data_IF_770769257071
#
_entry.id   IF_770769257071
#
_cell.length_a   1.000
_cell.length_b   1.000
_cell.length_c   1.000
_cell.angle_alpha   90.00
_cell.angle_beta   90.00
_cell.angle_gamma   90.00
#
_symmetry.space_group_name_H-M   'P 1'
#
loop_
_entity.id
_entity.type
_entity.pdbx_description
1 polymer ?
#
# COMPACT_ATOMS: atom_id res chain seq x y z
N UNK A 1 -5.65 -23.06 24.54
CA UNK A 1 -6.81 -22.39 23.62
C UNK A 1 -6.74 -20.92 23.76
N UNK A 2 -7.31 -20.58 24.71
CA UNK A 2 -7.55 -19.28 24.68
C UNK A 2 -6.12 -18.04 24.34
N UNK A 3 -5.06 -18.64 24.61
CA UNK A 3 -3.69 -17.55 24.24
C UNK A 3 -3.10 -18.19 22.96
N UNK A 4 -3.78 -18.98 22.17
CA UNK A 4 -3.50 -18.87 20.39
C UNK A 4 -4.52 -18.70 19.97
N UNK A 5 -5.86 -18.80 20.14
CA UNK A 5 -7.20 -18.09 19.62
C UNK A 5 -6.87 -16.20 19.86
N UNK A 6 -6.24 -16.16 20.48
CA UNK A 6 -6.28 -14.68 21.19
C UNK A 6 -5.19 -14.13 20.19
N UNK A 7 -3.68 -14.77 20.24
CA UNK A 7 -2.99 -14.59 19.15
C UNK A 7 -2.99 -14.06 17.58
N UNK A 8 -4.22 -15.83 17.28
CA UNK A 8 -4.62 -15.14 16.19
C UNK A 8 -5.42 -14.80 15.28
N UNK A 9 -6.43 -13.58 16.65
CA UNK A 9 -7.28 -12.77 16.17
C UNK A 9 -6.67 -11.50 16.75
N UNK A 10 -5.81 -11.26 17.08
CA UNK A 10 -5.54 -9.94 17.19
C UNK A 10 -4.29 -9.93 16.15
N UNK A 11 -3.48 -11.20 15.67
CA UNK A 11 -2.31 -11.00 14.33
C UNK A 11 -3.15 -11.06 13.48
N UNK A 12 -4.19 -11.38 13.28
CA UNK A 12 -5.02 -11.60 11.89
C UNK A 12 -5.94 -9.95 11.70
N UNK A 13 -6.35 -9.98 12.74
CA UNK A 13 -6.90 -8.13 12.73
C UNK A 13 -5.95 -7.39 12.67
N UNK A 14 -4.28 -7.02 12.97
CA UNK A 14 -3.44 -6.80 12.85
C UNK A 14 -3.04 -6.50 11.28
N UNK A 15 -2.85 -7.77 11.02
CA UNK A 15 -2.62 -7.42 9.45
C UNK A 15 -3.59 -7.80 8.72
N UNK A 16 -5.37 -7.29 9.08
CA UNK A 16 -6.46 -6.64 7.84
C UNK A 16 -6.29 -8.60 7.34
N UNK A 17 -6.23 -9.59 8.07
CA UNK A 17 -5.94 -10.70 6.85
C UNK A 17 -7.92 -11.21 6.08
N UNK A 18 -8.40 -10.98 7.07
CA UNK A 18 -9.60 -11.23 6.40
C UNK A 18 -10.92 -9.62 6.29
N UNK A 19 -9.99 -8.46 6.44
CA UNK A 19 -10.58 -7.07 5.70
C UNK A 19 -10.91 -7.54 4.33
N UNK A 20 -12.16 -7.41 4.04
CA UNK A 20 -12.44 -6.93 2.93
C UNK A 20 -11.46 -5.74 1.66
N UNK A 21 -11.17 -4.61 2.58
CA UNK A 21 -10.58 -3.31 2.44
C UNK A 21 -9.47 -3.75 1.73
N UNK A 22 -8.82 -4.46 1.67
CA UNK A 22 -7.27 -5.04 1.34
C UNK A 22 -7.09 -5.99 -0.04
N UNK A 23 -7.05 -5.80 -0.61
CA UNK A 23 -7.10 -6.60 -2.10
C UNK A 23 -6.00 -7.65 -2.24
N UNK A 24 -5.78 -9.02 -1.90
CA UNK A 24 -4.52 -9.56 -2.02
C UNK A 24 -4.48 -11.16 -3.02
N UNK A 25 -3.78 -11.17 -3.53
CA UNK A 25 -3.62 -12.23 -4.39
C UNK A 25 -3.47 -13.54 -3.22
N UNK A 26 -4.25 -14.80 -3.95
CA UNK A 26 -3.90 -15.66 -3.76
C UNK A 26 -2.81 -16.56 -2.53
N UNK A 27 -1.49 -16.46 -3.10
CA UNK A 27 -0.10 -16.60 -2.76
C UNK A 27 0.23 -15.40 -1.87
N UNK A 28 -0.13 -14.17 -1.77
CA UNK A 28 -0.13 -13.30 -0.31
C UNK A 28 -0.89 -14.02 0.84
N UNK A 29 -2.22 -14.42 0.39
CA UNK A 29 -2.92 -15.17 1.21
C UNK A 29 -2.58 -15.91 1.87
N UNK A 30 -1.85 -16.65 0.94
CA UNK A 30 -1.54 -18.26 1.73
C UNK A 30 -0.28 -18.05 2.79
N UNK A 31 0.84 -16.90 1.92
CA UNK A 31 1.68 -16.10 2.75
C UNK A 31 1.46 -15.80 3.62
N UNK A 32 1.09 -15.21 4.23
CA UNK A 32 0.08 -14.29 5.18
C UNK A 32 -0.47 -15.29 6.64
N UNK A 33 -0.93 -16.27 6.05
CA UNK A 33 -1.67 -17.66 6.94
C UNK A 33 -0.54 -17.97 7.14
N UNK A 34 0.03 -18.47 6.47
CA UNK A 34 1.60 -19.52 7.12
C UNK A 34 2.36 -18.85 7.91
N UNK A 35 2.90 -17.11 8.00
CA UNK A 35 3.30 -16.63 8.52
C UNK A 35 2.29 -16.60 10.11
N UNK A 36 1.25 -15.95 10.16
CA UNK A 36 0.53 -16.27 11.18
C UNK A 36 0.32 -17.64 12.05
N UNK A 37 0.54 -18.37 11.26
CA UNK A 37 0.13 -19.96 11.90
C UNK A 37 1.60 -19.83 12.61
N UNK A 38 2.47 -19.72 11.74
CA UNK A 38 3.74 -19.92 12.96
C UNK A 38 4.05 -19.01 13.89
N UNK A 39 3.97 -18.07 13.57
CA UNK A 39 4.07 -16.98 14.63
C UNK A 39 3.05 -17.25 16.33
N UNK A 40 1.56 -18.03 15.64
CA UNK A 40 1.30 -18.29 16.70
C UNK A 40 1.43 -20.08 17.58
N UNK A 41 2.24 -20.56 16.43
CA UNK A 41 2.78 -21.94 17.13
C UNK A 41 3.84 -21.11 17.93
N UNK A 42 4.56 -20.56 17.86
CA UNK A 42 5.77 -20.09 18.45
C UNK A 42 5.46 -19.00 20.03
N UNK A 43 4.26 -18.79 19.62
CA UNK A 43 4.04 -18.33 21.25
C UNK A 43 3.83 -19.20 21.96
N UNK A 44 2.47 -20.17 21.24
CA UNK A 44 2.43 -21.68 22.53
C UNK A 44 3.16 -22.43 22.92
N UNK A 45 4.61 -22.45 21.89
CA UNK A 45 5.99 -23.47 22.33
C UNK A 45 6.60 -22.04 23.48
N UNK A 46 7.14 -21.02 23.16
CA UNK A 46 7.32 -20.27 24.39
C UNK A 46 6.25 -20.28 25.96
N UNK A 47 4.80 -20.05 25.72
CA UNK A 47 4.34 -20.55 26.51
C UNK A 47 4.16 -21.53 27.49
N UNK A 48 4.59 -23.10 26.41
CA UNK A 48 4.57 -23.85 27.73
C UNK A 48 6.15 -24.14 28.59
N UNK A 49 7.23 -23.15 27.46
CA UNK A 49 8.74 -23.37 28.20
C UNK A 49 8.85 -22.47 29.07
N UNK A 50 8.08 -21.09 29.34
CA UNK A 50 7.71 -20.37 30.73
C UNK A 50 7.25 -21.14 31.73
N UNK A 51 6.63 -22.84 31.64
CA UNK A 51 6.64 -23.30 33.21
C UNK A 51 5.41 -23.24 33.93
N UNK A 52 4.22 -22.41 32.77
CA UNK A 52 2.93 -21.55 33.12
C UNK A 52 1.68 -22.75 33.37
N UNK A 53 2.03 -23.60 32.13
CA UNK A 53 0.97 -24.90 32.27
C UNK A 53 1.74 -25.86 33.06
N UNK A 54 1.11 -26.64 34.28
CA UNK A 54 1.16 -28.17 34.73
C UNK A 54 1.42 -29.18 34.07
N UNK A 55 2.64 -29.97 33.77
CA UNK A 55 2.88 -31.19 33.49
C UNK A 55 2.30 -31.89 32.94
N UNK A 56 0.91 -32.61 33.60
CA UNK A 56 -0.18 -33.27 33.28
C UNK A 56 -1.35 -32.74 32.29
N UNK A 57 -1.14 -31.90 31.71
CA UNK A 57 -1.22 -31.74 30.37
C UNK A 57 -0.15 -31.58 29.25
N UNK A 58 0.85 -31.90 28.75
CA UNK A 58 1.55 -32.23 28.26
C UNK A 58 1.20 -32.29 27.36
N UNK A 59 -0.40 -32.46 26.93
CA UNK A 59 -0.48 -32.84 25.19
C UNK A 59 0.81 -32.12 24.64
N UNK A 60 1.35 -33.02 23.78
CA UNK A 60 2.25 -32.03 22.90
C UNK A 60 2.15 -30.60 22.13
N UNK A 61 2.65 -29.75 22.51
CA UNK A 61 2.52 -28.54 21.87
C UNK A 61 2.43 -28.97 20.14
N UNK A 62 3.00 -29.85 20.05
CA UNK A 62 2.92 -30.47 18.34
C UNK A 62 1.35 -30.39 17.70
N UNK A 63 0.95 -31.70 18.51
CA UNK A 63 -0.52 -32.18 18.24
C UNK A 63 -1.07 -31.04 18.48
N UNK A 64 -1.19 -30.41 19.38
CA UNK A 64 -1.86 -29.00 19.39
C UNK A 64 -2.03 -28.11 18.27
N UNK A 65 -0.71 -27.52 18.07
CA UNK A 65 -0.68 -26.94 16.87
C UNK A 65 -1.12 -27.58 15.42
N UNK A 66 -1.05 -28.90 15.25
CA UNK A 66 -1.36 -29.69 14.48
C UNK A 66 -3.11 -29.48 14.22
N UNK A 67 -3.94 -29.49 15.36
CA UNK A 67 -5.05 -29.30 15.84
C UNK A 67 -5.31 -28.61 15.61
N UNK A 68 -5.16 -27.17 15.90
CA UNK A 68 -5.49 -25.59 15.73
C UNK A 68 -5.08 -25.19 14.07
N UNK A 69 -3.85 -25.81 13.81
CA UNK A 69 -3.90 -25.81 12.27
C UNK A 69 -4.73 -26.05 11.24
N UNK A 70 -5.83 -27.35 11.97
CA UNK A 70 -6.50 -27.97 10.93
C UNK A 70 -8.00 -27.36 11.15
N UNK A 71 -8.37 -26.28 12.27
CA UNK A 71 -9.60 -25.48 12.62
C UNK A 71 -8.86 -24.37 12.35
N UNK A 72 -7.87 -23.66 11.95
CA UNK A 72 -7.78 -22.58 11.83
C UNK A 72 -7.96 -22.39 10.11
N UNK A 73 -7.63 -23.60 9.75
CA UNK A 73 -7.73 -23.96 7.93
C UNK A 73 -9.48 -23.80 7.87
N UNK A 74 -10.18 -24.35 8.35
CA UNK A 74 -11.60 -24.88 8.68
C UNK A 74 -11.86 -23.66 8.99
N UNK A 75 -11.71 -22.29 9.79
CA UNK A 75 -11.91 -21.83 10.18
C UNK A 75 -12.27 -20.23 8.93
N UNK A 76 -10.91 -20.48 8.36
CA UNK A 76 -10.69 -19.77 7.22
C UNK A 76 -11.28 -20.08 5.99
N UNK A 77 -11.73 -21.25 5.61
CA UNK A 77 -12.69 -22.19 4.43
C UNK A 77 -14.04 -21.70 4.75
N UNK A 78 -14.69 -22.00 6.01
CA UNK A 78 -15.76 -22.31 6.23
C UNK A 78 -16.88 -20.90 6.58
N UNK A 79 -15.81 -20.23 7.48
CA UNK A 79 -16.67 -18.62 8.42
C UNK A 79 -15.38 -17.31 7.39
N UNK A 80 -14.49 -17.17 6.99
CA UNK A 80 -13.92 -16.20 6.47
C UNK A 80 -14.29 -16.24 4.80
N UNK A 81 -13.80 -17.10 4.14
CA UNK A 81 -13.84 -17.35 2.78
C UNK A 81 -15.17 -16.89 2.07
N UNK A 82 -16.49 -17.04 2.88
CA UNK A 82 -17.91 -16.63 2.35
C UNK A 82 -18.06 -15.10 2.48
N UNK A 83 -17.46 -14.58 3.75
CA UNK A 83 -18.20 -13.31 4.61
C UNK A 83 -16.50 -12.83 3.33
N UNK A 84 -15.88 -12.89 3.07
CA UNK A 84 -14.73 -12.22 2.56
C UNK A 84 -15.05 -12.25 1.07
N UNK A 85 -16.23 -12.97 0.59
CA UNK A 85 -16.87 -12.71 -1.03
C UNK A 85 -17.80 -11.85 -0.71
N UNK A 86 -18.61 -12.09 0.53
CA UNK A 86 -19.34 -10.84 0.59
C UNK A 86 -19.04 -9.70 0.68
N UNK A 87 -17.77 -9.47 1.34
CA UNK A 87 -17.45 -7.70 1.43
C UNK A 87 -16.64 -7.19 0.45
N UNK A 88 -16.16 -8.02 -0.82
CA UNK A 88 -15.29 -7.67 -1.98
C UNK A 88 -14.75 -6.30 -1.96
N UNK A 89 -13.24 -5.96 -2.18
CA UNK A 89 -12.62 -4.48 -2.00
C UNK A 89 -13.66 -4.05 -3.06
N UNK A 90 -13.93 -2.50 -2.72
CA UNK A 90 -14.67 -2.06 -4.31
C UNK A 90 -13.27 -0.86 -4.74
N UNK A 91 -13.24 -1.45 -5.72
CA UNK A 91 -11.66 -0.79 -6.21
C UNK A 91 -12.56 0.49 -6.94
N UNK A 92 -11.95 1.87 -6.01
CA UNK A 92 -12.42 2.97 -6.41
C UNK A 92 -11.92 3.48 -8.16
N UNK A 93 -13.07 3.27 -9.22
CA UNK A 93 -12.55 3.99 -10.24
C UNK A 93 -13.44 4.83 -11.26
N UNK A 94 -12.60 5.22 -12.08
CA UNK A 94 -13.12 6.48 -13.08
C UNK A 94 -13.45 5.72 -14.64
N UNK A 95 -14.29 6.17 -15.30
CA UNK A 95 -15.20 6.32 -16.11
C UNK A 95 -15.27 7.23 -16.87
N UNK A 96 -14.38 7.82 -18.11
CA UNK A 96 -14.41 8.01 -19.52
C UNK A 96 -15.08 8.03 -20.35
N UNK A 97 -16.02 8.62 -20.58
CA UNK A 97 -17.53 8.20 -21.36
C UNK A 97 -18.65 8.23 -20.76
N UNK A 98 -19.57 9.11 -20.88
CA UNK A 98 -20.58 9.74 -20.68
C UNK A 98 -21.83 8.94 -21.42
N UNK A 99 -21.92 8.66 -22.62
CA UNK A 99 -22.57 7.96 -23.26
C UNK A 99 -23.03 6.37 -23.57
N UNK A 100 -23.64 6.14 -24.37
CA UNK A 100 -23.64 4.87 -24.16
C UNK A 100 -22.52 3.33 -23.93
N UNK A 101 -21.41 4.20 -24.49
CA UNK A 101 -20.77 3.14 -23.98
C UNK A 101 -20.18 3.37 -22.85
N UNK A 102 -20.22 4.39 -22.05
CA UNK A 102 -19.48 4.82 -20.65
C UNK A 102 -20.97 3.99 -19.74
N UNK A 103 -22.24 3.70 -20.16
CA UNK A 103 -23.47 3.11 -18.93
C UNK A 103 -23.26 1.66 -19.83
N UNK A 104 -22.71 1.62 -20.49
CA UNK A 104 -22.53 -0.43 -21.13
C UNK A 104 -21.45 -0.27 -20.25
N UNK A 105 -20.10 0.34 -19.96
CA UNK A 105 -18.72 0.07 -19.39
C UNK A 105 -19.29 0.13 -18.12
N UNK A 106 -20.27 0.88 -17.17
CA UNK A 106 -20.47 1.01 -16.00
C UNK A 106 -20.91 -0.20 -15.69
N UNK A 107 -21.97 -1.03 -16.37
CA UNK A 107 -22.81 -1.94 -16.39
C UNK A 107 -21.98 -3.06 -16.15
N UNK A 108 -21.20 -3.81 -16.79
CA UNK A 108 -19.84 -4.38 -17.20
C UNK A 108 -19.14 -4.26 -15.69
N UNK A 109 -18.76 -3.43 -14.91
CA UNK A 109 -18.06 -2.90 -14.22
C UNK A 109 -18.37 -3.28 -13.02
N UNK A 110 -20.23 -3.11 -12.70
CA UNK A 110 -20.54 -3.28 -11.11
C UNK A 110 -21.71 -5.04 -11.64
N UNK A 111 -21.90 -5.08 -12.31
CA UNK A 111 -22.71 -6.34 -12.85
C UNK A 111 -21.85 -7.32 -13.37
N UNK A 112 -20.70 -7.05 -14.24
CA UNK A 112 -20.08 -8.34 -14.22
C UNK A 112 -19.11 -8.76 -13.58
N UNK A 113 -18.64 -10.38 -14.22
CA UNK A 113 -18.25 -10.86 -13.56
C UNK A 113 -16.68 -10.57 -13.40
N UNK A 114 -16.02 -10.48 -11.88
CA UNK A 114 -14.84 -10.00 -11.72
C UNK A 114 -14.94 -9.73 -10.42
N UNK A 115 -13.97 -8.20 -10.54
CA UNK A 115 -13.72 -7.76 -8.99
C UNK A 115 -13.95 -6.62 -9.19
N UNK A 116 -15.01 -6.63 -7.77
CA UNK A 116 -16.19 -5.21 -7.46
C UNK A 116 -15.16 -4.33 -7.63
N UNK A 117 -15.91 -3.12 -8.24
CA UNK A 117 -15.39 -1.73 -8.17
C UNK A 117 -16.50 -0.99 -8.49
N UNK A 118 -16.30 -0.02 -7.61
CA UNK A 118 -17.01 1.24 -7.63
C UNK A 118 -16.90 2.63 -8.47
N UNK A 119 -18.01 2.49 -9.39
CA UNK A 119 -17.71 4.10 -10.10
C UNK A 119 -17.56 5.17 -9.60
N UNK A 120 -16.51 6.02 -9.08
CA UNK A 120 -16.67 7.54 -8.13
C UNK A 120 -17.45 8.34 -9.23
N UNK A 121 -17.66 7.97 -10.62
CA UNK A 121 -18.04 9.08 -11.53
C UNK A 121 -17.63 8.97 -12.42
N UNK A 122 -18.09 9.84 -13.43
CA UNK A 122 -17.65 9.98 -15.48
C UNK A 122 -17.20 10.87 -15.44
N UNK A 123 -16.22 11.14 -16.33
CA UNK A 123 -15.76 12.46 -17.35
C UNK A 123 -16.68 12.54 -18.47
N UNK A 124 -16.88 13.70 -19.21
CA UNK A 124 -17.59 13.77 -20.23
C UNK A 124 -16.81 13.67 -21.71
N UNK A 125 -16.63 13.20 -22.92
CA UNK A 125 -15.98 13.80 -23.73
C UNK A 125 -16.64 15.24 -24.27
N UNK A 126 -15.68 15.75 -25.46
CA UNK A 126 -16.34 16.91 -25.79
C UNK A 126 -17.46 16.49 -26.61
N UNK A 127 -18.75 17.37 -26.86
CA UNK A 127 -20.02 17.12 -27.30
C UNK A 127 -20.45 16.27 -26.81
N UNK A 128 -19.81 15.54 -25.82
CA UNK A 128 -21.18 14.01 -25.38
C UNK A 128 -22.18 14.36 -24.63
N UNK A 129 -23.15 13.89 -24.96
CA UNK A 129 -24.49 14.08 -24.29
C UNK A 129 -24.84 13.06 -23.29
N UNK A 130 -25.01 13.35 -21.89
CA UNK A 130 -24.95 12.13 -21.04
C UNK A 130 -26.01 11.63 -21.22
N UNK A 131 -25.82 10.04 -21.17
CA UNK A 131 -26.81 9.16 -21.51
C UNK A 131 -28.11 9.23 -19.77
N UNK A 132 -29.39 8.66 -19.92
CA UNK A 132 -30.13 8.60 -19.04
C UNK A 132 -30.06 7.59 -18.20
N UNK A 133 -29.19 6.51 -18.64
CA UNK A 133 -28.71 5.71 -17.67
C UNK A 133 -27.70 5.85 -16.41
N UNK A 134 -26.58 6.69 -16.50
CA UNK A 134 -25.70 7.20 -15.57
C UNK A 134 -26.04 7.42 -14.25
N UNK A 135 -25.62 6.42 -13.33
CA UNK A 135 -25.60 5.79 -11.65
C UNK A 135 -24.60 6.55 -10.94
N UNK A 136 -23.55 6.92 -11.82
CA UNK A 136 -23.02 7.65 -10.62
C UNK A 136 -22.49 9.36 -11.16
N UNK A 137 -21.99 9.95 -10.52
CA UNK A 137 -22.08 11.84 -10.70
C UNK A 137 -21.14 11.87 -11.99
N UNK A 138 -20.94 12.80 -13.00
CA UNK A 138 -20.01 13.35 -13.68
C UNK A 138 -19.42 14.94 -12.95
N UNK A 139 -18.30 14.21 -12.86
CA UNK A 139 -17.32 14.96 -12.46
C UNK A 139 -16.50 16.22 -12.71
N UNK A 140 -16.60 16.05 -14.17
CA UNK A 140 -15.71 16.90 -15.38
C UNK A 140 -16.09 16.41 -16.60
N UNK A 141 -15.44 17.31 -17.47
CA UNK A 141 -14.70 16.80 -18.76
C UNK A 141 -13.51 15.65 -18.82
N UNK A 142 -13.13 15.15 -20.39
CA UNK A 142 -12.31 14.30 -19.49
C UNK A 142 -10.96 15.01 -19.69
N UNK A 143 -10.46 16.25 -20.75
CA UNK A 143 -9.62 17.22 -20.57
C UNK A 143 -9.41 17.76 -18.85
N UNK A 144 -10.12 17.20 -17.96
CA UNK A 144 -9.93 17.66 -16.28
C UNK A 144 -9.61 16.39 -15.95
N UNK A 145 -9.30 15.36 -16.42
CA UNK A 145 -8.46 14.06 -15.80
C UNK A 145 -7.97 14.10 -14.87
N UNK A 146 -6.74 14.74 -15.52
CA UNK A 146 -5.12 14.71 -13.95
C UNK A 146 -5.95 15.90 -12.91
N UNK A 147 -7.14 16.74 -12.75
CA UNK A 147 -7.43 17.40 -11.88
C UNK A 147 -8.03 16.67 -11.20
N UNK A 148 -9.55 15.34 -11.45
CA UNK A 148 -10.02 14.58 -10.89
C UNK A 148 -9.13 13.54 -9.84
N UNK A 149 -8.68 12.84 -11.00
CA UNK A 149 -6.89 12.20 -10.38
C UNK A 149 -5.89 12.63 -9.11
N UNK A 150 -6.45 14.47 -9.15
CA UNK A 150 -5.41 14.74 -7.82
C UNK A 150 -6.34 14.98 -6.66
N UNK A 151 -7.66 14.71 -6.80
CA UNK A 151 -8.24 15.16 -5.75
C UNK A 151 -9.24 13.74 -5.07
N UNK A 152 -9.46 12.78 -6.18
CA UNK A 152 -9.58 12.09 -6.10
C UNK A 152 -8.94 10.34 -6.29
N UNK A 153 -8.63 9.46 -5.09
CA UNK A 153 -7.67 8.35 -5.76
C UNK A 153 -8.74 7.17 -5.75
N UNK A 154 -7.96 6.93 -7.68
CA UNK A 154 -8.83 6.36 -8.09
C UNK A 154 -7.50 5.07 -8.90
N UNK A 155 -8.70 3.69 -8.18
CA UNK A 155 -7.18 2.74 -8.82
C UNK A 155 -7.08 2.34 -9.96
N UNK A 156 -7.96 2.52 -11.14
CA UNK A 156 -7.95 2.72 -12.55
C UNK A 156 -8.64 3.55 -13.50
N UNK A 157 -8.32 3.87 -14.57
CA UNK A 157 -9.26 4.75 -15.41
C UNK A 157 -9.96 3.98 -16.56
N UNK A 158 -11.46 3.81 -16.86
CA UNK A 158 -11.98 3.51 -18.07
C UNK A 158 -11.95 3.95 -19.28
N UNK A 159 -11.66 4.36 -20.40
CA UNK A 159 -11.98 4.85 -21.12
C UNK A 159 -12.71 4.24 -22.52
N UNK A 160 -14.59 4.71 -22.04
CA UNK A 160 -15.34 4.05 -22.83
C UNK A 160 -15.87 5.51 -23.79
N UNK A 161 -15.00 5.49 -25.05
CA UNK A 161 -15.29 6.35 -25.82
C UNK A 161 -15.75 5.72 -27.21
N UNK A 162 -15.87 6.35 -28.04
CA UNK A 162 -16.52 6.03 -29.59
C UNK A 162 -14.99 6.35 -30.68
N UNK A 163 -14.09 5.40 -30.64
CA UNK A 163 -13.21 5.57 -31.05
C UNK A 163 -13.10 6.47 -32.48
N UNK A 164 -13.72 6.23 -33.23
CA UNK A 164 -14.29 7.44 -34.42
C UNK A 164 -14.59 8.64 -34.38
N UNK A 165 -15.34 9.14 -33.27
CA UNK A 165 -16.16 10.06 -32.65
C UNK A 165 -14.35 10.85 -31.33
N UNK A 166 -13.95 10.15 -30.90
CA UNK A 166 -13.88 10.47 -29.72
C UNK A 166 -12.14 10.52 -29.66
N UNK A 167 -11.74 9.61 -30.76
CA UNK A 167 -9.82 8.87 -30.90
C UNK A 167 -8.75 9.91 -30.58
N UNK A 168 -9.18 11.24 -30.88
CA UNK A 168 -7.91 12.30 -30.57
C UNK A 168 -7.77 12.34 -29.25
N UNK A 169 -9.07 12.67 -27.98
CA UNK A 169 -9.33 12.89 -26.76
C UNK A 169 -9.21 11.58 -26.56
N UNK A 170 -9.34 10.74 -26.28
CA UNK A 170 -8.76 9.15 -26.12
C UNK A 170 -7.57 9.17 -25.99
N UNK A 171 -6.44 9.52 -27.34
CA UNK A 171 -5.39 9.52 -26.79
C UNK A 171 -4.87 10.64 -26.01
N UNK A 172 -5.65 11.78 -26.18
CA UNK A 172 -4.75 12.54 -24.79
C UNK A 172 -4.98 11.89 -23.85
N UNK A 173 -6.00 11.29 -23.45
CA UNK A 173 -6.37 10.54 -22.00
C UNK A 173 -5.61 9.48 -21.55
N UNK A 174 -5.13 8.91 -22.53
CA UNK A 174 -4.25 7.83 -22.77
C UNK A 174 -2.54 8.35 -22.34
N UNK A 175 -2.21 9.64 -22.96
CA UNK A 175 -1.14 9.77 -22.76
C UNK A 175 -1.17 10.79 -21.50
N UNK A 176 -2.27 11.02 -20.65
CA UNK A 176 -1.78 11.73 -19.14
C UNK A 176 -2.05 10.73 -18.41
N UNK A 177 -3.09 9.68 -18.28
CA UNK A 177 -2.72 8.38 -17.54
C UNK A 177 -1.13 8.18 -17.68
N UNK A 178 -0.38 7.77 -18.81
CA UNK A 178 0.38 7.10 -19.41
C UNK A 178 1.77 8.63 -18.15
N UNK A 179 1.66 9.83 -18.63
CA UNK A 179 2.41 10.56 -17.88
C UNK A 179 2.70 10.18 -16.46
N UNK A 180 1.08 10.01 -15.53
CA UNK A 180 1.39 10.27 -13.85
C UNK A 180 0.99 8.16 -13.63
N UNK A 181 1.53 7.68 -14.38
CA UNK A 181 1.46 5.89 -14.05
C UNK A 181 0.40 5.79 -13.40
N UNK A 182 -0.89 5.75 -14.01
CA UNK A 182 -2.43 5.90 -13.94
C UNK A 182 -2.41 4.45 -14.65
N UNK A 183 -3.03 3.22 -14.01
CA UNK A 183 -3.59 2.75 -14.47
C UNK A 183 -5.05 2.84 -15.33
N UNK A 184 -4.83 2.28 -16.71
CA UNK A 184 -6.50 2.98 -17.57
C UNK A 184 -6.77 1.53 -18.28
N UNK A 185 -7.51 1.07 -18.86
CA UNK A 185 -7.98 0.45 -19.37
C UNK A 185 -9.58 0.83 -20.57
N UNK A 186 -9.43 0.27 -21.75
CA UNK A 186 -10.05 0.40 -23.04
C UNK A 186 -11.14 -0.85 -22.84
N UNK A 187 -12.90 -0.66 -23.38
CA UNK A 187 -14.01 -1.78 -23.32
C UNK A 187 -13.51 -2.26 -24.76
N UNK A 188 -13.76 -3.61 -23.96
CA UNK A 188 -13.70 -4.75 -25.84
C UNK A 188 -15.26 -4.63 -26.52
N UNK A 189 -16.23 -3.81 -25.71
CA UNK A 189 -17.68 -4.11 -26.11
C UNK A 189 -18.25 -4.19 -27.67
N UNK A 190 -16.92 -3.89 -28.54
CA UNK A 190 -17.67 -3.79 -30.08
C UNK A 190 -17.70 -5.28 -30.45
N UNK A 191 -16.27 -6.40 -29.41
CA UNK A 191 -15.70 -7.53 -30.06
C UNK A 191 -16.23 -8.42 -29.07
N UNK A 192 -17.53 -8.57 -29.01
CA UNK A 192 -18.03 -9.90 -28.22
C UNK A 192 -17.79 -11.22 -28.51
N UNK A 193 -16.98 -12.22 -28.33
CA UNK A 193 -16.53 -13.32 -29.04
C UNK A 193 -17.32 -14.36 -28.21
N UNK A 194 -18.24 -14.97 -28.50
CA UNK A 194 -18.84 -16.26 -27.75
C UNK A 194 -17.76 -17.77 -27.50
N UNK A 195 -16.82 -17.42 -28.67
CA UNK A 195 -16.06 -19.12 -28.90
C UNK A 195 -14.58 -18.82 -29.15
N UNK A 196 -14.32 -17.31 -29.73
CA UNK A 196 -13.10 -16.93 -29.77
C UNK A 196 -12.34 -16.80 -28.35
N UNK A 197 -10.98 -17.68 -28.33
CA UNK A 197 -10.30 -16.93 -26.39
C UNK A 197 -8.92 -16.18 -27.22
N UNK A 198 -8.66 -15.11 -27.00
CA UNK A 198 -7.57 -14.48 -27.00
C UNK A 198 -6.14 -15.29 -26.58
N UNK A 199 -4.82 -15.41 -27.85
CA UNK A 199 -3.93 -16.38 -27.87
C UNK A 199 -2.66 -15.65 -27.93
N UNK A 200 -2.16 -16.27 -26.69
CA UNK A 200 -1.21 -15.12 -25.81
C UNK A 200 -1.45 -14.05 -24.62
N UNK A 201 -1.70 -14.76 -22.99
CA UNK A 201 -1.40 -14.39 -21.63
C UNK A 201 -1.91 -12.66 -21.71
N UNK A 202 -1.83 -12.41 -22.74
CA UNK A 202 -3.02 -11.12 -22.39
C UNK A 202 -3.90 -10.84 -21.65
N UNK A 203 -4.12 -10.24 -20.31
CA UNK A 203 -4.80 -10.66 -19.57
C UNK A 203 -6.17 -9.61 -20.37
N UNK A 204 -7.15 -10.67 -21.05
CA UNK A 204 -8.62 -10.21 -21.06
C UNK A 204 -9.16 -10.84 -20.00
N UNK A 205 -9.07 -9.65 -18.63
CA UNK A 205 -9.79 -10.20 -17.41
C UNK A 205 -11.37 -10.60 -17.65
N UNK A 206 -12.17 -10.80 -16.73
CA UNK A 206 -13.19 -11.72 -17.33
C UNK A 206 -14.67 -10.31 -17.14
N UNK A 207 -13.94 -9.23 -17.77
CA UNK A 207 -14.40 -7.97 -17.32
C UNK A 207 -15.07 -7.59 -18.51
N UNK A 208 -13.99 -7.90 -19.35
CA UNK A 208 -14.37 -7.20 -21.10
C UNK A 208 -13.80 -6.08 -21.50
N UNK A 209 -12.39 -5.77 -20.72
CA UNK A 209 -11.75 -4.68 -20.76
C UNK A 209 -10.06 -4.69 -20.94
N UNK A 210 -9.44 -3.98 -22.24
CA UNK A 210 -7.92 -4.28 -22.38
C UNK A 210 -7.45 -3.14 -20.99
N UNK A 211 -6.78 -3.90 -19.82
CA UNK A 211 -5.92 -3.37 -19.07
C UNK A 211 -4.70 -2.93 -19.39
N UNK A 212 -4.27 -1.73 -19.35
CA UNK A 212 -2.93 -1.18 -19.98
C UNK A 212 -2.22 -0.77 -18.07
N UNK A 213 -1.00 -1.15 -17.94
CA UNK A 213 -0.12 -0.55 -16.90
C UNK A 213 1.20 0.26 -17.86
N UNK A 214 1.38 1.70 -16.63
CA UNK A 214 1.97 2.16 -17.85
C UNK A 214 4.06 2.09 -17.27
N UNK A 215 4.10 0.90 -16.25
CA UNK A 215 5.31 0.42 -15.48
C UNK A 215 5.34 -1.05 -16.24
N UNK A 216 7.06 -1.43 -16.59
CA UNK A 216 6.97 -2.81 -17.33
C UNK A 216 6.40 -4.19 -16.06
N UNK A 217 5.53 -4.92 -17.00
CA UNK A 217 4.71 -6.00 -16.07
C UNK A 217 5.77 -7.13 -15.90
N UNK A 218 6.22 -7.41 -14.75
CA UNK A 218 7.42 -8.42 -14.63
C UNK A 218 6.62 -9.14 -13.36
N UNK A 219 5.08 -10.41 -13.86
CA UNK A 219 4.57 -10.64 -13.14
C UNK A 219 5.17 -11.14 -11.74
N UNK A 220 5.97 -12.37 -12.26
CA UNK A 220 7.20 -13.68 -11.46
C UNK A 220 7.97 -12.62 -10.59
N UNK A 221 8.82 -11.51 -10.91
CA UNK A 221 9.34 -10.57 -9.69
C UNK A 221 8.76 -9.88 -8.97
N UNK A 222 7.24 -9.83 -9.48
CA UNK A 222 6.49 -8.89 -8.32
C UNK A 222 6.21 -9.95 -7.14
N UNK A 223 5.73 -11.00 -8.12
CA UNK A 223 5.23 -12.11 -7.08
C UNK A 223 6.94 -12.49 -5.68
N UNK A 224 7.89 -13.03 -6.74
CA UNK A 224 9.31 -13.39 -5.91
C UNK A 224 9.51 -11.52 -4.87
N UNK A 225 9.03 -10.36 -5.08
CA UNK A 225 9.14 -9.20 -4.28
C UNK A 225 8.78 -8.96 -3.16
N UNK A 226 7.42 -9.59 -3.21
CA UNK A 226 6.12 -9.50 -2.21
C UNK A 226 6.22 -10.84 -1.55
N UNK A 227 6.76 -12.03 -1.85
CA UNK A 227 6.94 -13.05 -0.97
C UNK A 227 8.62 -12.49 -0.06
N UNK A 228 9.38 -12.41 -0.56
CA UNK A 228 10.67 -11.33 0.08
C UNK A 228 10.40 -10.34 1.01
N UNK A 229 9.40 -9.76 1.02
CA UNK A 229 8.59 -8.44 1.66
C UNK A 229 7.79 -9.28 2.76
N UNK A 230 7.54 -10.34 2.89
CA UNK A 230 6.72 -10.99 3.90
C UNK A 230 7.45 -11.60 4.57
N UNK A 231 8.30 -12.30 4.20
CA UNK A 231 9.63 -13.34 5.02
C UNK A 231 10.11 -12.52 5.55
N UNK A 232 11.11 -11.26 5.21
CA UNK A 232 11.85 -10.40 5.83
C UNK A 232 11.41 -9.79 6.85
N UNK A 233 10.28 -9.08 6.41
CA UNK A 233 9.48 -8.53 7.49
C UNK A 233 8.45 -9.25 8.82
N UNK A 234 8.19 -10.52 8.27
CA UNK A 234 8.29 -11.37 9.65
C UNK A 234 8.96 -12.07 10.30
N UNK A 235 10.25 -12.17 9.96
CA UNK A 235 11.35 -12.32 10.18
C UNK A 235 12.31 -11.40 11.40
N UNK A 236 12.05 -10.24 10.60
CA UNK A 236 12.61 -9.09 11.52
C UNK A 236 11.88 -8.53 12.38
N UNK A 237 10.25 -8.43 12.31
CA UNK A 237 9.58 -8.78 13.68
C UNK A 237 9.64 -9.36 14.71
N UNK A 238 10.12 -10.97 14.20
CA UNK A 238 10.66 -11.90 15.27
C UNK A 238 11.61 -11.55 16.25
N UNK A 239 13.07 -11.21 15.08
CA UNK A 239 14.21 -11.11 15.69
C UNK A 239 14.14 -9.80 16.59
N UNK A 240 13.41 -8.79 15.99
CA UNK A 240 13.48 -7.17 16.55
C UNK A 240 12.59 -7.31 17.73
N UNK A 241 11.59 -8.55 17.85
CA UNK A 241 10.89 -8.06 18.84
C UNK A 241 11.38 -7.77 20.47
N UNK A 242 12.37 -8.42 20.96
CA UNK A 242 12.81 -7.59 22.20
C UNK A 242 13.10 -6.45 21.94
N UNK A 243 13.75 -5.72 21.06
CA UNK A 243 14.18 -4.11 21.34
C UNK A 243 12.63 -3.57 20.94
N UNK A 244 11.63 -3.73 20.38
CA UNK A 244 10.40 -3.34 20.07
C UNK A 244 9.72 -3.33 21.41
N UNK A 245 9.96 -4.29 21.86
CA UNK A 245 9.36 -4.20 23.45
C UNK A 245 10.08 -3.33 24.28
N UNK A 246 11.43 -3.04 24.54
CA UNK A 246 12.33 -2.36 25.12
C UNK A 246 11.40 -0.98 25.27
N UNK A 247 11.81 -0.51 23.80
CA UNK A 247 11.39 1.05 22.99
C UNK A 247 9.86 1.19 23.50
N UNK A 248 9.03 0.50 23.02
CA UNK A 248 7.42 0.84 23.21
C UNK A 248 7.27 0.79 25.03
N UNK A 249 7.61 0.00 25.68
CA UNK A 249 8.78 0.55 27.54
C UNK A 249 8.81 1.75 27.68
N UNK A 250 10.14 1.84 27.10
CA UNK A 250 10.96 3.56 27.21
C UNK A 250 9.64 4.47 27.22
N UNK A 251 9.07 4.69 25.84
CA UNK A 251 8.07 5.48 25.19
C UNK A 251 6.29 5.53 26.34
N UNK A 252 6.12 4.41 26.55
CA UNK A 252 5.14 4.18 27.47
C UNK A 252 5.71 4.76 28.78
N UNK A 253 6.80 4.95 29.32
CA UNK A 253 7.51 5.12 30.86
C UNK A 253 7.92 6.82 31.03
N UNK A 254 7.86 7.20 29.91
CA UNK A 254 8.65 8.51 29.16
C UNK A 254 7.10 9.86 30.14
N UNK A 255 6.00 9.35 29.11
CA UNK A 255 4.93 10.30 29.72
C UNK A 255 3.71 9.61 29.73
N UNK A 256 3.52 8.45 29.60
CA UNK A 256 2.35 7.18 29.56
C UNK A 256 1.44 7.21 28.56
N UNK A 257 1.86 8.12 27.04
CA UNK A 257 0.46 8.23 26.31
C UNK A 257 0.69 6.26 25.22
N UNK A 258 0.39 6.94 24.05
CA UNK A 258 0.68 5.48 22.84
C UNK A 258 1.73 5.04 22.59
N UNK A 259 2.05 3.87 22.17
CA UNK A 259 3.18 3.57 22.03
C UNK A 259 3.55 3.84 20.38
N UNK A 260 2.75 3.81 20.03
CA UNK A 260 2.54 3.74 18.28
C UNK A 260 1.80 5.05 17.85
N UNK A 261 2.59 5.65 16.67
CA UNK A 261 1.60 6.91 15.95
C UNK A 261 1.78 6.57 14.74
N UNK A 262 0.01 6.94 14.26
CA UNK A 262 -0.02 6.52 12.74
C UNK A 262 0.06 7.98 12.17
N UNK A 263 0.80 8.03 10.92
CA UNK A 263 0.70 8.89 10.11
C UNK A 263 0.20 9.13 9.00
N UNK A 264 -1.32 9.56 8.21
CA UNK A 264 -1.65 9.24 7.28
C UNK A 264 -0.77 9.47 6.13
N UNK A 265 -0.46 8.73 4.93
CA UNK A 265 0.30 8.52 4.08
C UNK A 265 -0.43 8.50 2.55
N UNK A 266 0.49 8.55 1.16
CA UNK A 266 -0.34 8.48 -0.07
C UNK A 266 0.45 7.37 -0.59
N UNK A 267 -0.05 6.22 -0.80
CA UNK A 267 0.46 4.99 -1.52
C UNK A 267 0.53 4.55 -2.51
N UNK A 268 -0.33 3.57 -3.60
CA UNK A 268 -0.77 3.55 -4.38
C UNK A 268 -1.50 3.98 -4.70
N UNK A 269 -1.39 4.38 -6.11
CA UNK A 269 -2.56 5.10 -7.05
C UNK A 269 -3.06 6.12 -6.38
N UNK A 270 -2.26 6.90 -5.50
CA UNK A 270 -2.93 8.26 -4.52
C UNK A 270 -3.69 7.50 -3.36
N UNK A 271 -3.63 5.83 -3.29
CA UNK A 271 -4.66 5.28 -2.11
C UNK A 271 -4.17 5.66 -0.77
N UNK A 272 -5.15 6.59 0.00
CA UNK A 272 -4.59 6.80 1.91
C UNK A 272 -4.17 5.29 2.57
N UNK A 273 -3.19 5.53 3.65
CA UNK A 273 -3.36 4.46 4.05
C UNK A 273 -2.32 5.27 5.62
N UNK A 274 -2.79 4.41 6.76
CA UNK A 274 -1.73 4.79 8.17
C UNK A 274 -0.49 4.11 8.18
N UNK A 275 0.92 4.68 8.48
CA UNK A 275 1.87 4.14 8.41
C UNK A 275 2.06 4.55 9.81
N UNK A 276 2.55 3.16 10.04
CA UNK A 276 2.82 3.29 11.87
C UNK A 276 4.53 3.93 11.81
N UNK A 277 3.98 4.49 12.91
CA UNK A 277 5.88 4.67 13.88
C UNK A 277 5.81 4.53 15.20
N UNK A 278 6.97 4.26 16.08
CA UNK A 278 7.02 4.90 17.64
C UNK A 278 6.46 5.79 17.61
N UNK A 279 6.34 6.38 18.32
CA UNK A 279 5.88 7.70 19.14
C UNK A 279 7.29 8.63 19.35
N UNK A 280 8.03 9.28 19.06
CA UNK A 280 9.24 9.72 19.11
C UNK A 280 8.89 11.67 19.80
N UNK A 281 7.93 11.78 19.91
CA UNK A 281 7.77 13.42 20.07
C UNK A 281 6.48 13.26 21.27
N UNK A 282 6.06 14.30 21.91
CA UNK A 282 5.09 15.23 22.84
C UNK A 282 3.92 15.17 22.38
N UNK A 283 3.08 14.22 22.93
CA UNK A 283 1.37 14.29 23.50
C UNK A 283 1.14 15.63 22.31
N UNK A 284 1.20 16.66 22.28
CA UNK A 284 0.70 17.72 21.31
C UNK A 284 1.77 18.43 20.56
N UNK A 285 2.67 17.41 20.00
CA UNK A 285 3.23 17.70 18.79
C UNK A 285 3.02 18.32 17.58
N UNK A 286 2.05 17.74 17.42
CA UNK A 286 0.92 18.26 16.32
C UNK A 286 0.76 20.44 16.41
N UNK A 287 0.17 20.18 17.60
CA UNK A 287 -0.69 21.89 17.94
C UNK A 287 0.76 22.81 18.11
N UNK A 288 1.66 21.99 18.48
CA UNK A 288 3.40 22.93 17.98
C UNK A 288 3.52 23.03 16.31
N UNK A 289 3.37 21.98 16.27
CA UNK A 289 3.94 22.23 14.42
C UNK A 289 3.33 23.72 13.62
N UNK A 290 2.30 24.04 14.09
CA UNK A 290 1.84 25.61 12.99
C UNK A 290 2.71 26.66 13.79
N UNK A 291 3.19 26.56 14.84
CA UNK A 291 3.97 27.71 14.99
C UNK A 291 5.17 27.32 14.76
N UNK A 292 5.76 26.72 14.37
CA UNK A 292 7.32 26.30 14.17
C UNK A 292 6.74 25.97 12.59
N UNK A 293 6.46 26.07 11.78
CA UNK A 293 6.23 25.99 10.09
C UNK A 293 6.99 27.33 9.57
N UNK A 294 7.33 28.43 10.22
CA UNK A 294 8.27 29.50 10.06
C UNK A 294 9.75 29.05 10.31
N UNK A 295 10.51 28.27 10.80
CA UNK A 295 11.52 27.66 10.82
C UNK A 295 12.01 26.56 10.13
N UNK A 296 11.55 26.40 8.95
CA UNK A 296 11.40 24.74 8.02
C UNK A 296 12.75 25.55 7.60
N UNK A 297 14.01 24.39 8.00
CA UNK A 297 15.03 24.45 7.44
C UNK A 297 15.50 24.05 5.98
N UNK A 298 14.65 23.28 5.14
CA UNK A 298 14.43 23.04 4.14
C UNK A 298 13.98 23.57 2.91
N UNK A 299 14.58 24.08 2.07
CA UNK A 299 15.02 24.54 0.95
C UNK A 299 13.43 23.81 0.29
N UNK A 300 12.47 24.74 -0.13
CA UNK A 300 11.58 24.86 -1.50
C UNK A 300 10.39 24.64 -0.41
N UNK A 301 10.42 24.27 1.00
CA UNK A 301 8.99 24.67 1.20
C UNK A 301 8.25 23.22 1.63
N UNK A 302 8.34 22.37 0.83
CA UNK A 302 7.19 21.41 0.36
C UNK A 302 7.44 20.47 1.69
N UNK A 303 8.81 20.21 2.31
CA UNK A 303 8.90 18.77 3.44
C UNK A 303 8.97 19.53 4.70
N UNK A 304 9.09 19.44 6.02
CA UNK A 304 8.64 20.16 7.38
C UNK A 304 10.07 19.63 7.89
N UNK A 305 11.65 20.81 8.15
CA UNK A 305 12.69 19.81 8.78
C UNK A 305 13.30 20.63 9.57
N UNK A 306 13.40 20.57 10.74
CA UNK A 306 13.96 21.12 11.85
C UNK A 306 15.28 20.22 12.79
N UNK A 307 16.53 20.42 12.63
CA UNK A 307 17.37 19.88 13.23
C UNK A 307 17.46 19.71 14.76
N UNK A 308 16.81 20.73 15.82
CA UNK A 308 16.87 20.89 16.90
C UNK A 308 15.11 21.10 17.22
N UNK A 309 14.30 20.48 17.02
CA UNK A 309 12.37 20.32 16.98
C UNK A 309 12.62 20.29 19.31
N UNK A 310 12.03 21.09 19.63
CA UNK A 310 11.63 21.27 20.48
C UNK A 310 10.51 19.87 21.12
N UNK A 311 9.80 19.32 20.24
CA UNK A 311 8.55 18.23 20.08
C UNK A 311 8.99 17.04 20.58
N UNK A 312 10.51 16.61 20.16
CA UNK A 312 11.29 15.37 20.53
C UNK A 312 11.26 15.12 21.81
N UNK A 313 11.20 13.88 22.53
CA UNK A 313 11.72 13.78 23.50
C UNK A 313 12.94 13.04 23.62
N UNK A 314 13.43 13.45 25.02
CA UNK A 314 14.92 12.74 25.19
C UNK A 314 15.02 11.15 24.38
N UNK A 315 14.29 10.30 24.46
CA UNK A 315 14.21 8.56 23.87
C UNK A 315 13.85 8.92 22.48
N UNK A 316 12.59 9.61 22.02
CA UNK A 316 12.82 9.87 21.10
C UNK A 316 14.07 10.50 19.98
N UNK A 317 14.80 11.45 20.25
CA UNK A 317 16.55 11.45 19.83
C UNK A 317 17.07 10.39 19.69
N UNK A 318 17.32 9.41 20.64
CA UNK A 318 17.37 7.77 20.52
C UNK A 318 16.98 7.16 19.32
N UNK A 319 15.32 7.30 19.60
CA UNK A 319 14.60 6.24 18.21
C UNK A 319 15.01 6.87 17.13
N UNK A 320 15.08 8.35 16.54
CA UNK A 320 15.23 8.75 15.38
C UNK A 320 16.43 8.79 14.73
N UNK A 321 18.05 9.09 15.90
CA UNK A 321 18.80 8.74 15.16
C UNK A 321 19.55 7.26 14.71
N UNK A 322 18.88 6.54 14.77
CA UNK A 322 18.99 4.87 14.87
C UNK A 322 17.39 4.28 14.20
N UNK A 323 16.73 5.09 13.47
CA UNK A 323 15.59 5.08 12.55
C UNK A 323 15.08 4.07 12.90
N UNK A 324 14.89 4.03 14.24
CA UNK A 324 13.85 3.12 15.30
C UNK A 324 13.03 2.84 14.84
N UNK A 325 12.39 4.42 14.82
CA UNK A 325 10.61 4.43 15.05
C UNK A 325 10.51 3.81 13.89
N UNK A 326 11.00 3.84 13.03
CA UNK A 326 10.11 3.45 12.19
C UNK A 326 10.28 1.50 11.43
N UNK A 327 10.59 0.61 12.35
CA UNK A 327 10.23 -0.59 12.82
C UNK A 327 8.75 -0.80 12.61
N UNK A 328 7.93 -0.07 13.52
CA UNK A 328 5.96 -0.44 13.01
C UNK A 328 6.30 -1.01 11.74
N UNK A 329 6.99 -0.08 10.75
CA UNK A 329 6.49 0.05 9.79
C UNK A 329 6.32 -2.03 8.33
N UNK A 330 7.55 -2.57 9.53
CA UNK A 330 7.16 -3.55 9.10
C UNK A 330 5.96 -4.29 8.77
N UNK A 331 4.82 -4.01 9.79
CA UNK A 331 3.57 -4.23 9.87
C UNK A 331 2.83 -3.84 8.68
N UNK A 332 2.90 -2.75 8.25
CA UNK A 332 2.54 -2.11 7.11
C UNK A 332 2.91 -2.55 5.70
N UNK A 333 4.70 -3.46 5.48
CA UNK A 333 4.75 -4.13 4.86
C UNK A 333 3.91 -5.42 4.78
N UNK A 334 3.86 -6.08 5.84
CA UNK A 334 3.43 -7.41 5.63
C UNK A 334 2.11 -7.66 5.07
N UNK A 335 0.84 -6.20 5.76
CA UNK A 335 -0.50 -5.25 5.46
C UNK A 335 -0.60 -5.86 4.23
N UNK A 336 0.29 -4.98 3.22
CA UNK A 336 0.39 -4.87 1.83
C UNK A 336 0.39 -3.13 1.40
N UNK A 337 0.55 -2.56 2.59
CA UNK A 337 0.29 -1.18 2.26
C UNK A 337 1.81 -0.64 2.18
N UNK A 338 2.73 -0.59 1.95
CA UNK A 338 4.33 -0.73 1.59
C UNK A 338 5.18 -2.11 1.28
N UNK A 339 5.90 -1.47 0.92
CA UNK A 339 6.97 -2.66 0.69
C UNK A 339 8.43 -2.42 1.43
N UNK A 340 9.57 -2.70 1.41
CA UNK A 340 10.57 -3.30 1.72
C UNK A 340 11.61 -1.97 0.48
N UNK A 341 11.18 -2.50 -0.44
CA UNK A 341 12.40 -1.17 -1.51
C UNK A 341 11.32 -0.62 -2.23
N UNK A 342 11.19 1.24 -2.16
CA UNK A 342 10.15 1.39 -3.24
C UNK A 342 9.97 2.98 -2.67
N UNK A 343 9.60 3.89 -3.45
CA UNK A 343 9.70 5.59 -3.23
C UNK A 343 9.16 5.80 -2.13
N UNK A 344 9.86 7.11 -1.21
CA UNK A 344 9.15 7.44 -0.06
C UNK A 344 8.23 7.48 -0.04
N UNK A 345 6.94 6.81 0.99
CA UNK A 345 5.83 7.46 1.44
C UNK A 345 5.91 9.00 1.52
N UNK A 346 4.76 9.62 0.86
CA UNK A 346 4.71 10.58 0.84
C UNK A 346 3.38 11.59 1.61
N UNK A 347 3.77 12.66 2.20
CA UNK A 347 2.48 13.40 2.88
C UNK A 347 1.81 13.81 2.07
N UNK A 348 0.46 13.46 2.21
CA UNK A 348 -0.84 14.42 1.67
C UNK A 348 -0.61 15.30 0.84
N UNK A 349 -0.11 16.65 1.63
CA UNK A 349 0.12 18.06 1.92
C UNK A 349 1.42 18.38 0.51
N UNK A 350 1.96 17.06 0.64
CA UNK A 350 3.38 16.93 -0.65
C UNK A 350 2.68 17.19 -1.85
N UNK A 351 2.20 15.96 -1.89
CA UNK A 351 1.44 15.37 -3.04
C UNK A 351 0.62 16.38 -3.70
N UNK A 352 -0.18 17.01 -3.01
CA UNK A 352 -0.76 18.05 -3.37
C UNK A 352 -0.41 18.89 -4.58
N UNK A 353 1.17 19.53 -3.95
CA UNK A 353 2.11 20.26 -4.66
C UNK A 353 2.72 19.66 -5.55
N UNK A 354 2.80 18.67 -6.13
CA UNK A 354 3.05 17.63 -6.91
C UNK A 354 3.10 18.32 -8.69
N UNK A 355 4.02 18.38 -9.52
CA UNK A 355 4.21 18.54 -10.78
C UNK A 355 3.85 17.02 -11.46
N UNK A 356 2.69 17.07 -12.49
CA UNK A 356 2.16 16.22 -13.23
C UNK A 356 3.32 15.50 -13.04
N UNK A 357 4.45 14.96 -14.30
CA UNK A 357 5.40 13.84 -14.01
C UNK A 357 5.88 13.80 -12.49
N UNK A 358 5.41 14.19 -11.44
CA UNK A 358 6.46 13.91 -9.75
C UNK A 358 4.94 12.87 -9.70
N UNK A 359 4.01 12.64 -10.02
CA UNK A 359 3.12 11.70 -9.50
C UNK A 359 3.23 10.63 -10.47
N UNK A 360 4.08 10.12 -11.07
CA UNK A 360 3.88 8.71 -11.41
C UNK A 360 4.93 8.04 -10.70
N UNK A 361 5.55 8.83 -9.52
CA UNK A 361 6.12 7.96 -8.81
C UNK A 361 4.95 7.23 -7.41
N UNK A 362 4.12 7.53 -7.51
CA UNK A 362 2.67 6.82 -6.93
C UNK A 362 2.34 5.77 -7.58
N UNK A 363 2.32 4.74 -9.04
CA UNK A 363 2.47 4.17 -9.54
C UNK A 363 2.68 2.58 -8.89
N UNK A 364 3.69 3.01 -7.89
CA UNK A 364 4.10 1.57 -7.22
C UNK A 364 4.14 1.77 -5.64
N UNK A 365 4.12 0.88 -4.89
CA UNK A 365 3.97 1.02 -3.48
C UNK A 365 4.98 2.02 -3.28
N UNK A 366 4.97 2.32 -1.75
CA UNK A 366 5.95 3.20 -1.66
C UNK A 366 6.92 2.03 -0.25
N UNK A 367 8.29 2.80 -0.22
CA UNK A 367 9.36 1.50 0.47
C UNK A 367 9.42 1.92 2.00
N UNK A 368 10.13 1.06 2.38
CA UNK A 368 10.56 1.42 3.79
C UNK A 368 12.03 1.82 3.42
N UNK A 369 12.41 1.61 2.20
CA UNK A 369 13.84 2.17 2.03
C UNK A 369 13.95 2.01 0.17
N UNK A 370 14.83 3.63 0.34
CA UNK A 370 14.19 3.99 -1.60
C UNK A 370 15.92 4.72 -1.76
N UNK A 371 16.41 4.82 -2.90
CA UNK A 371 17.61 5.46 -3.28
C UNK A 371 18.30 6.84 -2.59
N UNK A 372 16.55 7.34 -2.87
CA UNK A 372 16.95 8.86 -2.27
C UNK A 372 17.22 8.53 -0.54
N UNK A 373 17.31 7.54 0.09
CA UNK A 373 17.94 7.35 1.58
C UNK A 373 19.16 6.82 1.33
N UNK A 374 19.66 6.14 0.69
CA UNK A 374 21.18 5.95 0.36
C UNK A 374 22.17 6.88 -0.43
N UNK A 375 21.29 7.77 -1.30
CA UNK A 375 22.50 8.44 -1.91
C UNK A 375 22.53 10.19 -1.69
N UNK A 376 22.76 9.92 -0.16
CA UNK A 376 22.56 11.58 0.21
C UNK A 376 21.73 12.22 0.98
N UNK A 377 20.56 11.60 0.90
CA UNK A 377 19.25 12.10 2.15
C UNK A 377 19.40 13.79 1.78
N UNK A 378 19.56 14.27 2.69
CA UNK A 378 19.13 15.95 3.55
C UNK A 378 20.13 16.77 1.98
N UNK A 379 21.55 16.15 1.50
CA UNK A 379 22.13 17.09 0.37
C UNK A 379 21.70 17.12 -0.75
N UNK A 380 20.10 16.61 -0.86
CA UNK A 380 19.70 16.37 -2.48
C UNK A 380 18.75 17.40 -2.36
N UNK A 381 18.54 18.32 -3.85
CA UNK A 381 17.50 18.94 -4.38
C UNK A 381 15.85 18.28 -4.42
N UNK A 382 14.56 18.83 -4.48
CA UNK A 382 13.60 17.89 -4.35
C UNK A 382 13.14 17.64 -5.71
N UNK A 383 13.58 18.14 -6.88
CA UNK A 383 13.19 17.88 -8.22
C UNK A 383 14.49 16.76 -7.85
N UNK A 384 15.86 16.52 -7.56
CA UNK A 384 16.49 15.75 -7.94
C UNK A 384 16.15 14.26 -6.95
N UNK A 385 15.60 14.33 -5.53
CA UNK A 385 14.87 13.12 -5.68
C UNK A 385 13.42 12.87 -6.03
N UNK A 386 13.16 13.20 -6.86
CA UNK A 386 11.62 13.00 -7.73
C UNK A 386 12.35 12.28 -8.81
N UNK A 387 13.50 13.02 -9.44
CA UNK A 387 14.38 12.07 -10.25
C UNK A 387 14.75 10.19 -9.86
N UNK A 388 15.29 10.45 -9.08
CA UNK A 388 15.61 9.44 -8.04
C UNK A 388 14.61 8.13 -7.88
N UNK A 389 13.56 8.81 -6.98
CA UNK A 389 12.06 7.76 -7.40
C UNK A 389 11.94 7.44 -8.70
N UNK A 390 11.53 7.96 -9.72
CA UNK A 390 11.29 7.97 -11.11
C UNK A 390 12.04 6.93 -11.50
N UNK A 391 13.29 6.68 -11.10
CA UNK A 391 14.29 6.17 -11.82
C UNK A 391 13.94 4.71 -11.18
N UNK A 392 14.09 4.28 -9.88
CA UNK A 392 13.56 3.04 -9.37
C UNK A 392 12.20 2.57 -10.49
N UNK A 393 10.96 3.51 -10.33
CA UNK A 393 10.01 2.65 -11.30
C UNK A 393 10.44 2.19 -12.56
N UNK A 394 11.29 2.90 -13.08
CA UNK A 394 11.44 3.07 -14.92
C UNK A 394 12.11 1.51 -14.78
N UNK A 395 13.06 1.65 -13.86
CA UNK A 395 14.16 0.41 -14.24
C UNK A 395 14.13 -0.57 -13.29
N UNK A 396 12.97 -0.50 -12.46
CA UNK A 396 12.99 -1.18 -11.44
C UNK A 396 13.48 -3.10 -11.81
N UNK A 397 14.27 -3.73 -10.99
CA UNK A 397 14.24 -4.99 -10.80
C UNK A 397 14.46 -6.07 -9.29
N UNK A 398 14.56 -7.06 -9.23
CA UNK A 398 14.82 -7.61 -7.63
C UNK A 398 16.33 -7.40 -7.57
N UNK A 399 17.59 -7.09 -8.12
CA UNK A 399 18.84 -6.77 -7.84
C UNK A 399 19.33 -5.51 -7.53
N UNK A 400 18.39 -4.22 -7.87
CA UNK A 400 18.09 -3.22 -7.66
C UNK A 400 17.69 -2.96 -6.18
N UNK A 401 16.62 -3.85 -5.85
CA UNK A 401 15.93 -4.29 -4.44
C UNK A 401 17.27 -4.70 -3.61
N UNK A 402 17.57 -5.40 -3.71
CA UNK A 402 19.03 -6.10 -2.63
C UNK A 402 19.93 -5.10 -2.99
N UNK A 403 20.29 -4.50 -3.68
CA UNK A 403 21.60 -3.75 -3.65
C UNK A 403 20.87 -2.31 -2.59
N UNK A 404 19.97 -2.03 -2.67
CA UNK A 404 19.56 -0.85 -1.55
C UNK A 404 19.41 -1.42 -0.53
N UNK A 405 18.93 -2.59 -0.05
CA UNK A 405 18.96 -2.88 1.45
C UNK A 405 20.05 -3.27 1.66
N UNK A 406 21.11 -3.71 1.20
CA UNK A 406 22.76 -3.93 1.58
C UNK A 406 23.11 -2.36 1.92
N UNK A 407 22.94 -1.53 0.95
CA UNK A 407 23.19 -0.33 1.44
C UNK A 407 22.65 0.44 2.47
N UNK A 408 21.52 0.34 2.41
CA UNK A 408 20.58 0.79 3.82
C UNK A 408 21.14 0.05 4.95
N UNK A 409 22.02 -0.81 5.45
CA UNK A 409 22.19 -1.44 6.83
C UNK A 409 23.26 -0.33 7.28
N UNK A 410 24.55 0.11 6.71
CA UNK A 410 25.98 0.82 7.00
C UNK A 410 24.93 2.42 7.33
N UNK A 411 23.93 2.82 6.90
CA UNK A 411 23.32 4.11 7.11
C UNK A 411 22.35 4.32 7.68
N UNK A 412 21.89 3.04 8.33
CA UNK A 412 21.11 2.97 9.89
C UNK A 412 22.21 2.75 11.12
N UNK A 413 23.13 2.58 10.83
CA UNK A 413 23.89 2.22 12.25
C UNK A 413 24.67 3.25 12.31
N UNK A 414 25.15 3.73 11.48
CA UNK A 414 26.26 5.37 11.45
C UNK A 414 25.08 6.41 11.64
N UNK A 415 23.97 6.59 11.83
CA UNK A 415 22.82 7.72 11.62
C UNK A 415 23.38 8.55 10.86
N UNK A 416 24.10 8.52 9.58
CA UNK A 416 24.57 9.78 8.93
C UNK A 416 22.84 10.21 8.51
N UNK A 417 22.89 11.53 8.75
CA UNK A 417 21.99 12.48 8.19
C UNK A 417 20.41 12.13 8.49
N UNK A 418 20.50 11.53 10.41
CA UNK A 418 19.12 11.34 10.58
C UNK A 418 19.34 12.86 11.40
N UNK A 419 17.65 13.19 11.26
CA UNK A 419 17.04 14.23 11.78
C UNK A 419 16.45 14.30 13.19
#
# INVERSE_FOLDING_TARGET
MAVGAGTWLVGAGSLRLYSPATPRTAQDQAALTIVLLLATSLVLFVWERMGVVPEKHAFSVTSFGVICFVWMLAGRYVIFSPLHAIGDPVEDVLVVGTGPAGVAAWHALTEGRGRRRCVVGFLAFEGEIAHRGLKAPILGNASELLTVLARQAVAEVFIAGRTLVHGHEMQQIVRACEEVGQPFALPLHALAFERARLLGGAALTEDGFLHYLSTDTRPFQYAVKRMLDIVASALGLVVLSPLLLFVAIAIKATDGGPVFFKQRRVGLNGAYFDMLKFRSMVMNADAMKDKLMAQNEMQGGVVFKMKNDPRITSIGRFIRKFSVDELPQLINILRGDMTIVGPRPAVPREVAQYKVWQRRRLSVRPGLTCYWQVSGRNEIGFDEWMQLDLRYVDHWNLKIDVELILKTFPVVLTGRGAS
#
